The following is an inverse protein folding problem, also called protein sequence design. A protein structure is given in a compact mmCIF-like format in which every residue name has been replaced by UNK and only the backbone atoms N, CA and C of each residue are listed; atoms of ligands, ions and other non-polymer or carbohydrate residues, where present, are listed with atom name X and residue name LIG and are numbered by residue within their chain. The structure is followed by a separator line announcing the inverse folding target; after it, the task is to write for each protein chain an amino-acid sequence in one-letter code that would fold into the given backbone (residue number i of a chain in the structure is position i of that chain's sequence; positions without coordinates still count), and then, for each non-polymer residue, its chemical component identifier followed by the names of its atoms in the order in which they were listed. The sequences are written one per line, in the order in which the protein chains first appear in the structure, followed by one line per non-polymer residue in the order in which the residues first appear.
data_IF_211668876958
#
_entry.id   IF_211668876958
#
_cell.length_a   1.000
_cell.length_b   1.000
_cell.length_c   1.000
_cell.angle_alpha   90.00
_cell.angle_beta   90.00
_cell.angle_gamma   90.00
#
_symmetry.space_group_name_H-M   'P 1'
#
loop_
_entity.id
_entity.type
_entity.pdbx_description
1 polymer ?
#
# COMPACT_ATOMS: atom_id res chain seq x y z
N UNK A 1 -23.05 -5.39 54.14
CA UNK A 1 -23.21 -4.35 52.54
C UNK A 1 -23.50 -4.74 51.80
N UNK A 2 -24.78 -5.03 51.66
CA UNK A 2 -25.03 -5.04 49.84
C UNK A 2 -25.14 -4.61 49.13
N UNK A 3 -24.27 -4.63 47.87
CA UNK A 3 -23.96 -3.68 46.19
C UNK A 3 -25.01 -3.35 45.74
N UNK A 4 -26.38 -2.99 46.07
CA UNK A 4 -27.33 -2.52 44.69
C UNK A 4 -27.03 -2.26 43.67
N UNK A 5 -26.90 -3.16 42.63
CA UNK A 5 -26.47 -3.07 41.10
C UNK A 5 -28.11 -2.81 40.60
N UNK A 6 -27.36 -1.28 40.42
CA UNK A 6 -28.35 -0.72 39.78
C UNK A 6 -28.51 -0.92 38.10
N UNK A 7 -29.65 -1.90 37.78
CA UNK A 7 -29.87 -1.83 36.53
C UNK A 7 -29.96 -1.10 35.67
N UNK A 8 -29.29 -0.36 34.87
CA UNK A 8 -29.94 0.93 33.68
C UNK A 8 -31.20 0.61 33.26
N UNK A 9 -31.69 1.60 32.93
CA UNK A 9 -33.00 1.28 32.67
C UNK A 9 -33.11 1.20 31.29
N UNK A 10 -33.85 0.73 30.65
CA UNK A 10 -33.51 0.96 29.13
C UNK A 10 -33.61 2.63 28.54
N UNK A 11 -32.79 2.73 27.97
CA UNK A 11 -32.63 4.13 27.69
C UNK A 11 -33.98 4.31 26.36
N UNK A 12 -34.52 5.20 26.39
CA UNK A 12 -36.17 5.85 25.70
C UNK A 12 -35.19 6.43 24.62
N UNK A 13 -35.89 6.21 23.38
CA UNK A 13 -35.18 7.02 22.22
C UNK A 13 -36.23 8.29 22.07
N UNK A 14 -35.26 9.12 21.75
CA UNK A 14 -35.46 10.70 21.41
C UNK A 14 -36.08 10.94 19.79
N UNK A 15 -37.22 11.37 19.54
CA UNK A 15 -36.91 11.55 17.99
C UNK A 15 -36.23 12.69 17.44
N UNK A 16 -36.08 12.36 16.47
CA UNK A 16 -35.40 13.37 15.10
C UNK A 16 -36.00 13.31 14.03
N UNK A 17 -35.41 14.56 13.75
CA UNK A 17 -36.05 14.98 12.55
C UNK A 17 -35.17 15.28 11.30
N UNK A 18 -35.45 14.31 10.12
CA UNK A 18 -34.72 14.80 8.82
C UNK A 18 -34.83 15.83 7.77
N UNK A 19 -33.90 16.83 7.72
CA UNK A 19 -33.79 17.57 6.58
C UNK A 19 -33.02 17.43 5.60
N UNK A 20 -32.96 18.42 4.47
CA UNK A 20 -32.21 18.45 3.42
C UNK A 20 -31.78 19.84 3.13
N UNK A 21 -30.42 20.11 2.97
CA UNK A 21 -30.22 21.74 3.20
C UNK A 21 -28.62 21.62 1.86
N UNK A 22 -28.27 22.97 1.24
CA UNK A 22 -27.05 23.21 0.64
C UNK A 22 -26.03 23.31 1.87
N UNK A 23 -24.96 22.56 1.97
CA UNK A 23 -23.94 22.95 3.10
C UNK A 23 -22.96 24.13 3.03
N UNK A 24 -22.83 25.26 4.08
CA UNK A 24 -21.78 26.26 3.62
C UNK A 24 -20.70 26.27 4.91
N UNK A 25 -19.87 27.50 5.26
CA UNK A 25 -19.38 28.06 6.49
C UNK A 25 -19.60 29.44 6.48
N UNK A 26 -20.12 29.17 8.14
CA UNK A 26 -20.61 30.66 9.02
C UNK A 26 -18.88 31.38 9.25
N UNK A 27 -18.58 32.42 9.57
CA UNK A 27 -17.41 33.14 9.77
C UNK A 27 -16.21 32.99 10.54
N UNK A 28 -16.90 31.85 11.22
CA UNK A 28 -16.04 30.83 11.95
C UNK A 28 -15.40 30.05 11.15
N UNK A 29 -15.96 29.70 10.01
CA UNK A 29 -15.74 28.13 9.51
C UNK A 29 -15.95 27.04 10.09
N UNK A 30 -17.25 26.99 10.52
CA UNK A 30 -17.88 26.37 11.36
C UNK A 30 -19.15 25.47 10.28
N UNK A 31 -19.17 24.17 9.95
CA UNK A 31 -20.31 23.53 9.08
C UNK A 31 -21.74 24.06 9.55
N UNK A 32 -22.27 24.50 8.24
CA UNK A 32 -23.92 25.34 8.49
C UNK A 32 -24.35 24.85 7.12
N UNK A 33 -25.53 24.54 7.64
CA UNK A 33 -26.52 23.54 6.39
C UNK A 33 -27.67 24.83 6.28
N UNK A 34 -27.72 25.56 4.84
CA UNK A 34 -29.12 26.25 5.00
C UNK A 34 -30.25 25.24 4.23
N UNK A 35 -31.51 25.25 4.75
CA UNK A 35 -32.70 24.49 4.53
C UNK A 35 -34.20 25.21 4.93
N UNK A 36 -33.92 25.41 3.77
CA UNK A 36 -35.17 26.49 3.36
C UNK A 36 -34.90 27.59 3.88
N UNK A 37 -36.00 28.31 5.45
CA UNK A 37 -35.71 29.33 5.76
C UNK A 37 -34.82 29.13 6.41
N UNK A 38 -33.92 28.70 7.40
CA UNK A 38 -33.01 27.94 8.18
C UNK A 38 -31.75 27.81 7.82
N UNK A 39 -31.05 28.55 8.78
CA UNK A 39 -29.34 27.87 8.83
C UNK A 39 -29.07 27.02 10.10
N UNK A 40 -28.45 26.17 9.95
CA UNK A 40 -28.21 25.29 11.12
C UNK A 40 -26.91 25.04 10.88
N UNK A 41 -26.56 25.18 12.25
CA UNK A 41 -25.11 24.59 12.43
C UNK A 41 -25.20 22.93 12.68
N UNK A 42 -23.91 22.79 12.01
CA UNK A 42 -23.72 21.05 11.97
C UNK A 42 -22.56 20.53 12.47
N UNK A 43 -22.86 19.14 12.68
CA UNK A 43 -21.51 18.61 12.53
C UNK A 43 -21.56 17.14 12.01
N UNK A 44 -19.96 16.88 11.14
CA UNK A 44 -20.55 15.38 10.30
C UNK A 44 -20.23 14.44 10.97
N UNK A 45 -21.50 13.42 10.85
CA UNK A 45 -22.00 12.64 11.96
C UNK A 45 -20.17 11.37 11.02
N UNK A 46 -19.91 10.83 11.99
CA UNK A 46 -19.17 9.63 11.66
C UNK A 46 -19.71 8.38 10.67
N UNK A 47 -20.46 8.91 10.47
CA UNK A 47 -20.97 7.49 9.03
C UNK A 47 -20.97 8.44 7.91
N UNK A 48 -20.47 9.34 8.20
CA UNK A 48 -20.63 9.67 6.48
C UNK A 48 -19.08 10.26 6.13
N UNK A 49 -18.54 8.92 5.73
CA UNK A 49 -17.82 9.22 5.09
C UNK A 49 -16.53 9.81 4.11
N UNK A 50 -17.59 10.34 3.15
CA UNK A 50 -17.52 11.73 1.94
C UNK A 50 -17.32 12.68 3.08
N UNK A 51 -15.97 13.28 2.41
CA UNK A 51 -16.06 14.63 3.16
C UNK A 51 -17.21 15.86 2.34
N UNK A 52 -17.98 16.11 3.37
CA UNK A 52 -18.92 17.32 2.85
C UNK A 52 -18.03 18.48 2.74
N UNK A 53 -18.48 19.28 1.92
CA UNK A 53 -17.79 20.25 1.25
C UNK A 53 -18.93 21.43 0.59
N UNK A 54 -18.43 22.91 0.91
CA UNK A 54 -19.35 24.09 0.47
C UNK A 54 -20.02 23.93 -0.46
N UNK A 55 -21.29 24.13 -0.97
CA UNK A 55 -22.07 23.75 -2.49
C UNK A 55 -23.04 22.16 -2.11
N UNK A 56 -22.37 21.52 -1.50
CA UNK A 56 -22.83 20.30 -1.63
C UNK A 56 -24.88 20.24 -0.76
N UNK A 57 -25.11 18.99 -1.38
CA UNK A 57 -26.46 19.12 -0.87
C UNK A 57 -26.64 18.10 -0.12
N UNK A 58 -26.73 18.08 1.31
CA UNK A 58 -26.67 17.25 1.87
C UNK A 58 -28.32 16.98 2.69
N UNK A 59 -27.97 15.41 3.23
CA UNK A 59 -29.03 15.15 4.59
C UNK A 59 -28.70 15.05 5.66
N UNK A 60 -28.75 15.54 7.00
CA UNK A 60 -29.25 16.06 7.91
C UNK A 60 -30.18 15.25 8.79
N UNK A 61 -29.31 14.87 10.14
CA UNK A 61 -30.32 14.19 11.15
C UNK A 61 -30.66 15.68 12.43
N UNK A 62 -31.99 16.04 12.71
CA UNK A 62 -31.52 17.01 14.18
C UNK A 62 -32.38 16.65 15.47
N UNK A 63 -31.64 16.01 16.13
CA UNK A 63 -31.91 15.53 17.40
C UNK A 63 -32.23 16.63 18.51
N UNK A 64 -31.88 17.73 18.46
CA UNK A 64 -31.84 18.30 19.38
C UNK A 64 -31.48 19.75 18.66
N UNK A 65 -32.40 21.20 19.24
CA UNK A 65 -32.37 22.24 18.48
C UNK A 65 -30.67 22.89 18.02
N UNK A 66 -30.23 22.62 18.37
CA UNK A 66 -28.79 23.07 18.53
C UNK A 66 -27.84 21.75 18.21
N UNK A 67 -28.34 20.72 17.64
CA UNK A 67 -27.70 19.31 17.53
C UNK A 67 -28.02 18.82 16.27
N UNK A 68 -27.84 19.13 15.06
CA UNK A 68 -27.70 18.33 13.61
C UNK A 68 -26.29 18.22 12.79
N UNK A 69 -26.61 16.59 12.29
CA UNK A 69 -25.69 16.33 11.82
C UNK A 69 -25.98 15.72 10.40
N UNK A 70 -24.62 15.99 10.06
CA UNK A 70 -24.80 15.59 7.88
C UNK A 70 -24.59 13.98 8.13
N UNK A 71 -25.29 13.53 7.67
CA UNK A 71 -25.14 11.65 7.56
C UNK A 71 -25.02 11.65 6.50
N UNK A 72 -25.08 12.43 5.15
CA UNK A 72 -24.83 12.28 3.96
C UNK A 72 -24.34 13.32 2.81
N UNK A 73 -23.71 13.16 2.33
CA UNK A 73 -23.50 13.73 0.73
C UNK A 73 -24.39 13.29 -0.10
N UNK A 74 -25.47 14.42 -0.37
CA UNK A 74 -26.97 13.63 -1.06
C UNK A 74 -26.27 14.00 -2.97
N UNK A 75 -25.45 14.99 -2.89
CA UNK A 75 -25.16 15.65 -4.55
C UNK A 75 -23.78 16.67 -4.03
N UNK A 76 -22.83 15.79 -4.78
CA UNK A 76 -21.53 17.03 -4.67
C UNK A 76 -21.63 17.91 -5.82
N UNK A 77 -21.14 19.31 -5.23
CA UNK A 77 -20.65 20.50 -5.68
C UNK A 77 -19.88 20.23 -7.39
N UNK A 78 -20.01 20.93 -8.38
CA UNK A 78 -19.36 20.47 -9.34
C UNK A 78 -17.86 20.84 -9.35
N UNK A 79 -16.80 20.45 -9.85
CA UNK A 79 -15.54 20.42 -9.63
C UNK A 79 -14.87 19.79 -8.10
N UNK A 80 -15.49 19.67 -6.99
CA UNK A 80 -15.53 19.60 -6.15
C UNK A 80 -15.04 17.70 -5.87
N UNK A 81 -13.60 17.49 -5.41
CA UNK A 81 -12.96 16.00 -5.29
C UNK A 81 -14.03 15.36 -4.50
N UNK A 82 -14.07 14.14 -4.55
CA UNK A 82 -14.67 13.03 -3.31
C UNK A 82 -13.63 12.75 -2.75
N UNK A 83 -13.41 13.15 -1.58
CA UNK A 83 -12.59 12.93 -0.31
C UNK A 83 -13.32 12.03 0.61
N UNK A 84 -12.88 10.70 0.98
CA UNK A 84 -13.45 9.61 1.96
C UNK A 84 -12.55 9.77 2.84
N UNK A 85 -12.86 10.18 3.96
CA UNK A 85 -12.16 10.27 5.50
C UNK A 85 -13.15 9.88 6.70
N UNK A 86 -12.10 9.19 7.43
CA UNK A 86 -12.61 9.31 9.12
C UNK A 86 -11.95 9.89 9.71
N UNK A 87 -12.75 10.80 10.53
CA UNK A 87 -12.05 11.30 11.81
C UNK A 87 -11.59 10.20 12.98
N UNK A 88 -10.15 10.84 13.59
CA UNK A 88 -9.36 9.61 14.22
C UNK A 88 -8.14 8.82 13.86
N UNK A 89 -7.31 8.23 14.60
CA UNK A 89 -6.27 8.11 13.94
C UNK A 89 -6.01 6.09 13.22
N UNK A 90 -7.25 6.08 13.46
CA UNK A 90 -7.51 4.23 13.18
C UNK A 90 -8.43 3.86 12.17
N UNK A 91 -8.61 4.02 10.82
CA UNK A 91 -9.26 3.11 9.54
C UNK A 91 -9.10 1.88 9.77
N UNK A 92 -10.05 1.02 9.65
CA UNK A 92 -9.70 -0.42 9.16
C UNK A 92 -10.66 -0.87 8.30
N UNK A 93 -10.66 -0.52 6.71
CA UNK A 93 -11.77 -1.59 6.15
C UNK A 93 -11.38 -3.08 6.42
N UNK A 94 -12.25 -3.87 6.40
CA UNK A 94 -12.58 -5.28 6.60
C UNK A 94 -13.23 -6.25 6.12
N UNK A 95 -12.89 -7.15 5.55
CA UNK A 95 -14.67 -7.98 4.97
C UNK A 95 -14.21 -9.43 5.28
N UNK A 96 -15.55 -9.80 6.16
CA UNK A 96 -15.57 -10.83 7.07
C UNK A 96 -16.18 -12.32 5.71
N UNK A 97 -15.25 -13.17 5.65
CA UNK A 97 -15.40 -14.05 4.75
C UNK A 97 -15.29 -14.07 3.23
N UNK A 98 -15.27 -13.01 2.65
CA UNK A 98 -15.38 -12.51 1.93
C UNK A 98 -14.15 -11.78 0.83
N UNK A 99 -14.10 -11.05 -0.62
CA UNK A 99 -13.31 -10.86 -1.05
C UNK A 99 -13.63 -8.68 -1.24
N UNK A 100 -12.39 -8.30 -1.05
CA UNK A 100 -11.82 -6.68 -1.25
C UNK A 100 -11.62 -6.61 -2.59
N UNK A 101 -12.39 -5.87 -3.31
CA UNK A 101 -11.90 -5.41 -4.80
C UNK A 101 -11.64 -3.74 -4.86
N UNK A 102 -10.61 -3.56 -4.86
CA UNK A 102 -10.08 -2.00 -5.77
C UNK A 102 -9.83 -2.17 -7.25
N UNK A 103 -11.01 -1.42 -7.85
CA UNK A 103 -10.54 -1.08 -9.50
C UNK A 103 -10.89 0.26 -9.63
N UNK A 104 -10.26 1.21 -10.29
CA UNK A 104 -9.25 2.12 -10.90
C UNK A 104 -8.77 2.58 -12.03
N UNK A 105 -8.89 3.44 -12.83
CA UNK A 105 -7.71 3.51 -13.94
C UNK A 105 -6.11 3.62 -13.34
N UNK A 106 -6.42 4.77 -12.06
CA UNK A 106 -5.11 4.91 -11.35
C UNK A 106 -5.14 4.34 -10.06
N UNK A 107 -4.28 3.95 -9.22
CA UNK A 107 -4.05 3.76 -7.93
C UNK A 107 -2.93 4.00 -7.45
N UNK A 108 -2.73 4.82 -6.66
CA UNK A 108 -2.02 5.70 -6.00
C UNK A 108 -1.81 5.06 -4.49
N UNK A 109 -0.71 4.61 -4.10
CA UNK A 109 -0.46 4.38 -2.49
C UNK A 109 0.57 4.75 -1.94
N UNK A 110 0.17 5.98 -0.85
CA UNK A 110 1.45 6.63 -0.53
C UNK A 110 0.80 6.35 0.87
N UNK A 111 2.55 5.86 1.63
CA UNK A 111 2.27 5.71 3.14
C UNK A 111 3.87 5.61 3.94
N UNK A 112 3.70 6.17 5.04
CA UNK A 112 5.38 5.74 5.29
C UNK A 112 5.55 4.34 5.98
N UNK A 113 4.46 3.55 6.04
CA UNK A 113 4.98 2.56 6.22
C UNK A 113 3.73 1.21 5.54
N UNK A 114 4.13 0.94 4.53
CA UNK A 114 2.98 -0.52 3.91
C UNK A 114 3.61 -2.13 4.94
N UNK A 115 2.73 -2.76 5.23
CA UNK A 115 2.91 -4.34 5.24
C UNK A 115 1.86 -4.91 3.88
N UNK A 116 2.21 -5.99 3.48
CA UNK A 116 1.29 -6.77 2.23
C UNK A 116 1.99 -7.84 3.21
N UNK A 117 0.81 -8.90 3.99
CA UNK A 117 1.02 -10.01 4.49
C UNK A 117 0.06 -10.67 3.68
N UNK A 118 0.17 -11.81 3.00
CA UNK A 118 -0.77 -12.81 2.34
C UNK A 118 0.44 -14.35 2.04
N UNK A 119 -0.88 -15.08 1.94
CA UNK A 119 -0.37 -16.30 1.38
C UNK A 119 0.35 -17.17 0.21
N UNK A 120 -0.33 -16.04 -0.73
CA UNK A 120 0.25 -15.73 -2.26
C UNK A 120 -0.49 -14.50 -2.93
N UNK A 121 0.47 -14.04 -3.77
CA UNK A 121 0.89 -12.44 -4.49
C UNK A 121 0.68 -13.07 -5.98
N UNK A 122 -0.26 -12.27 -6.80
CA UNK A 122 0.18 -12.42 -8.06
C UNK A 122 0.46 -10.85 -8.19
N UNK A 123 1.36 -10.03 -9.21
CA UNK A 123 1.48 -8.72 -9.85
C UNK A 123 1.68 -8.96 -11.23
N UNK A 124 0.76 -8.76 -11.85
CA UNK A 124 0.81 -8.99 -13.54
C UNK A 124 0.52 -7.53 -14.07
N UNK A 125 1.54 -7.21 -15.01
CA UNK A 125 1.51 -5.94 -15.50
C UNK A 125 2.88 -5.72 -16.71
N UNK A 126 2.44 -4.89 -17.34
CA UNK A 126 3.79 -4.81 -18.34
C UNK A 126 5.16 -4.51 -17.93
N UNK A 127 5.02 -3.67 -16.53
CA UNK A 127 6.43 -3.37 -16.17
C UNK A 127 6.53 -3.23 -14.60
N UNK A 128 7.44 -3.45 -14.35
CA UNK A 128 7.33 -3.58 -12.60
C UNK A 128 8.64 -2.32 -12.29
N UNK A 129 8.58 -1.69 -11.34
CA UNK A 129 9.23 -0.88 -10.98
C UNK A 129 10.02 -0.62 -9.60
N UNK A 130 11.07 -1.18 -9.02
CA UNK A 130 11.32 -1.56 -7.65
C UNK A 130 12.26 -0.01 -7.29
N UNK A 131 12.13 1.04 -6.75
CA UNK A 131 13.29 1.74 -6.26
C UNK A 131 12.92 1.45 -5.07
N UNK A 132 14.39 1.45 -4.19
CA UNK A 132 14.79 1.47 -2.52
C UNK A 132 16.05 1.48 -2.30
N UNK A 133 16.60 1.19 -1.21
CA UNK A 133 17.42 1.24 -0.80
C UNK A 133 18.27 -0.41 -0.54
N UNK A 134 17.66 -1.26 -1.15
CA UNK A 134 17.64 -2.64 -0.89
C UNK A 134 16.38 -3.42 -1.11
N UNK A 135 16.47 -4.77 -1.43
CA UNK A 135 15.69 -5.29 -1.63
C UNK A 135 16.19 -6.90 -1.18
N UNK A 136 15.39 -7.70 -0.65
CA UNK A 136 15.34 -8.74 0.54
C UNK A 136 14.68 -10.28 0.13
N UNK A 137 15.15 -11.05 -0.56
CA UNK A 137 14.47 -12.00 -1.06
C UNK A 137 14.68 -13.18 0.06
N UNK A 138 13.87 -13.71 0.60
CA UNK A 138 14.38 -15.02 1.63
C UNK A 138 12.99 -16.34 1.18
N UNK A 139 13.66 -17.22 0.57
CA UNK A 139 12.42 -18.23 0.11
C UNK A 139 13.33 -19.64 -0.19
N UNK A 140 12.66 -21.03 -0.37
CA UNK A 140 13.07 -21.71 -0.85
C UNK A 140 13.34 -22.34 -2.26
N UNK A 141 12.74 -21.04 -3.09
CA UNK A 141 12.73 -21.65 -4.68
C UNK A 141 12.74 -19.93 -4.93
N UNK A 142 13.88 -19.58 -6.13
CA UNK A 142 13.79 -18.10 -6.94
C UNK A 142 14.02 -18.81 -8.42
N UNK A 143 12.93 -18.83 -8.98
CA UNK A 143 13.10 -18.82 -10.66
C UNK A 143 12.33 -17.94 -10.94
N UNK A 144 13.34 -17.70 -12.18
CA UNK A 144 13.34 -16.19 -13.08
C UNK A 144 13.54 -16.65 -14.75
N UNK A 145 13.04 -16.05 -15.48
CA UNK A 145 12.84 -16.00 -16.81
C UNK A 145 13.16 -14.74 -17.67
N UNK A 146 14.50 -14.11 -17.94
CA UNK A 146 14.11 -12.99 -18.74
C UNK A 146 15.14 -13.17 -20.06
N UNK A 147 14.80 -12.12 -21.22
CA UNK A 147 15.70 -12.37 -22.26
C UNK A 147 17.16 -11.63 -21.57
N UNK A 148 17.37 -11.06 -21.05
CA UNK A 148 18.34 -10.07 -20.07
C UNK A 148 18.69 -9.37 -18.70
N UNK A 149 19.56 -10.15 -18.67
CA UNK A 149 19.75 -9.80 -16.90
C UNK A 149 21.05 -8.68 -16.64
N UNK A 150 20.75 -7.41 -16.16
CA UNK A 150 21.95 -6.44 -15.96
C UNK A 150 22.31 -6.52 -14.30
N UNK A 151 23.57 -6.54 -13.84
CA UNK A 151 23.83 -6.47 -12.12
C UNK A 151 24.77 -5.26 -12.52
N UNK A 152 24.73 -4.13 -11.76
CA UNK A 152 25.72 -3.55 -11.49
C UNK A 152 26.05 -3.26 -9.79
N UNK A 153 27.18 -3.46 -9.40
CA UNK A 153 27.34 -3.90 -7.91
C UNK A 153 28.71 -3.48 -7.63
N UNK A 154 28.91 -2.89 -6.49
CA UNK A 154 30.26 -2.61 -6.08
C UNK A 154 30.68 -3.63 -5.21
N UNK A 155 29.76 -4.57 -4.53
CA UNK A 155 30.55 -6.08 -3.76
C UNK A 155 29.61 -6.88 -4.44
N UNK A 156 29.61 -8.27 -4.95
CA UNK A 156 29.32 -9.18 -4.90
C UNK A 156 29.69 -10.84 -4.77
N UNK A 157 28.38 -10.79 -3.69
CA UNK A 157 28.94 -11.85 -3.48
C UNK A 157 27.91 -13.15 -3.20
N UNK A 158 28.17 -14.50 -3.85
CA UNK A 158 27.16 -15.46 -4.06
C UNK A 158 27.85 -17.21 -3.33
N UNK A 159 27.12 -17.52 -2.87
CA UNK A 159 27.61 -19.22 -2.13
C UNK A 159 26.33 -20.08 -2.75
N UNK A 160 26.82 -21.02 -3.22
CA UNK A 160 26.07 -22.25 -3.41
C UNK A 160 26.99 -23.45 -3.03
N UNK A 161 25.61 -24.05 -2.22
CA UNK A 161 26.20 -25.21 -1.69
C UNK A 161 26.28 -26.50 -3.07
N UNK A 162 25.22 -26.38 -3.67
CA UNK A 162 24.97 -27.30 -4.52
C UNK A 162 25.56 -27.24 -5.94
N UNK A 163 25.27 -27.16 -6.99
CA UNK A 163 25.72 -26.81 -8.30
C UNK A 163 25.44 -25.26 -8.82
N UNK A 164 26.54 -24.66 -9.18
CA UNK A 164 26.42 -23.15 -9.57
C UNK A 164 27.11 -23.93 -11.12
N UNK A 165 25.88 -23.64 -11.40
CA UNK A 165 26.31 -23.90 -13.40
C UNK A 165 25.72 -22.47 -14.36
N UNK A 166 27.18 -22.32 -14.82
CA UNK A 166 27.32 -21.51 -16.26
C UNK A 166 27.15 -21.96 -17.54
N UNK A 167 25.94 -21.69 -18.46
CA UNK A 167 25.77 -22.33 -20.28
C UNK A 167 25.83 -20.76 -20.62
N UNK A 168 26.77 -20.79 -21.08
CA UNK A 168 27.04 -19.75 -22.40
C UNK A 168 27.64 -19.77 -23.43
N UNK A 169 27.63 -19.26 -24.70
CA UNK A 169 28.09 -19.30 -25.78
C UNK A 169 29.27 -18.13 -25.57
N UNK A 170 29.28 -17.16 -24.58
CA UNK A 170 30.50 -16.37 -24.13
C UNK A 170 30.89 -16.61 -22.87
N UNK A 171 31.69 -16.98 -22.15
CA UNK A 171 31.65 -16.71 -20.41
C UNK A 171 33.45 -15.78 -20.37
N UNK A 172 32.56 -14.76 -20.17
CA UNK A 172 34.34 -13.69 -19.71
C UNK A 172 34.40 -13.71 -18.28
N UNK A 173 35.03 -13.82 -17.53
CA UNK A 173 35.63 -13.23 -15.95
C UNK A 173 37.11 -12.93 -15.94
N UNK A 174 36.93 -11.34 -15.63
CA UNK A 174 38.05 -10.75 -15.41
C UNK A 174 38.50 -10.19 -14.10
N UNK A 175 39.06 -10.24 -13.70
CA UNK A 175 39.70 -9.41 -12.24
C UNK A 175 40.84 -8.70 -12.54
N UNK A 176 40.73 -7.44 -11.69
CA UNK A 176 42.11 -6.66 -11.82
C UNK A 176 43.78 -6.99 -10.91
N UNK A 177 43.35 -7.57 -10.42
CA UNK A 177 44.12 -7.87 -9.52
C UNK A 177 44.34 -9.54 -9.08
N UNK A 178 43.36 -10.09 -8.61
CA UNK A 178 43.65 -11.53 -8.88
C UNK A 178 42.00 -12.55 -8.74
N UNK A 179 42.36 -13.31 -9.60
CA UNK A 179 41.00 -14.25 -10.23
C UNK A 179 41.71 -15.70 -9.68
N UNK A 180 40.69 -16.22 -8.63
CA UNK A 180 41.08 -17.51 -7.65
C UNK A 180 39.95 -18.56 -8.09
N UNK A 181 40.16 -19.81 -8.79
CA UNK A 181 39.89 -20.99 -8.78
C UNK A 181 40.69 -21.76 -8.53
N UNK A 182 39.63 -22.55 -7.67
CA UNK A 182 40.33 -23.24 -6.60
C UNK A 182 39.36 -24.46 -6.50
N UNK A 183 39.44 -25.97 -6.34
CA UNK A 183 38.88 -27.06 -5.67
C UNK A 183 39.52 -28.40 -5.78
N UNK A 184 38.79 -29.55 -4.85
CA UNK A 184 39.81 -30.76 -5.25
C UNK A 184 40.17 -31.43 -6.26
N UNK A 185 39.51 -31.20 -7.20
CA UNK A 185 39.07 -31.52 -8.62
C UNK A 185 39.13 -30.27 -9.36
N UNK A 186 39.99 -29.40 -10.43
CA UNK A 186 39.70 -28.77 -11.24
C UNK A 186 39.87 -29.20 -12.85
N UNK A 187 39.28 -29.26 -13.78
CA UNK A 187 38.80 -29.81 -15.28
C UNK A 187 39.09 -28.25 -15.82
N UNK A 188 39.81 -28.22 -17.16
CA UNK A 188 39.72 -27.15 -17.66
C UNK A 188 39.91 -27.68 -18.75
N UNK A 189 38.99 -27.90 -20.11
CA UNK A 189 38.93 -28.22 -21.41
C UNK A 189 38.50 -27.52 -22.33
N UNK A 190 39.44 -26.99 -23.69
CA UNK A 190 39.22 -26.39 -24.47
C UNK A 190 39.57 -27.64 -25.74
N UNK A 191 38.28 -27.75 -26.45
CA UNK A 191 38.79 -28.36 -27.46
C UNK A 191 39.75 -28.29 -28.88
N UNK A 192 39.77 -26.70 -28.93
CA UNK A 192 40.65 -26.37 -29.61
C UNK A 192 41.79 -25.45 -29.30
N UNK A 193 41.75 -24.71 -28.14
CA UNK A 193 42.76 -23.97 -27.90
C UNK A 193 42.66 -24.11 -25.93
N UNK A 194 43.42 -24.34 -25.20
CA UNK A 194 43.69 -23.47 -24.11
C UNK A 194 45.02 -22.91 -24.01
N UNK A 195 44.94 -21.52 -23.91
CA UNK A 195 45.91 -20.29 -23.32
C UNK A 195 46.27 -19.92 -22.29
N UNK A 196 47.38 -19.89 -21.51
CA UNK A 196 47.77 -20.15 -20.65
C UNK A 196 48.70 -18.71 -20.68
N UNK A 197 49.13 -17.37 -20.07
CA UNK A 197 50.34 -16.19 -20.03
C UNK A 197 50.42 -15.65 -18.91
N UNK A 198 51.67 -15.85 -18.17
CA UNK A 198 51.62 -15.03 -17.36
C UNK A 198 53.29 -14.77 -17.39
N UNK A 199 54.42 -14.12 -16.39
CA UNK A 199 55.56 -13.47 -15.84
C UNK A 199 55.86 -15.18 -15.77
N UNK A 200 55.08 -15.71 -14.77
CA UNK A 200 55.36 -17.05 -14.24
C UNK A 200 54.39 -17.95 -14.56
N UNK A 201 54.20 -19.58 -14.78
CA UNK A 201 52.92 -20.45 -14.70
C UNK A 201 53.71 -21.60 -14.22
N UNK A 202 53.35 -21.99 -13.12
CA UNK A 202 53.56 -23.27 -12.37
C UNK A 202 52.87 -24.20 -12.85
N UNK A 203 53.04 -25.01 -13.50
CA UNK A 203 52.67 -26.94 -13.52
C UNK A 203 52.75 -27.44 -12.93
N UNK A 204 52.28 -28.07 -11.72
CA UNK A 204 52.58 -29.21 -11.13
C UNK A 204 53.71 -29.81 -11.47
#
# INVERSE_FOLDING_TARGET
MKTSSLKPAPAQAITGQWCVGVLGLDEVRALVVDSGGLRLRTRRAASCLLEPAAGDSVACLRIAPDEVWVMAVLQREEGTANVVSCEGNNMRIAVEGGRLELAAEELDVASQRTRLATDTADVVGRQLTVVGTGIKLVGSVLSSVMDRVQHFSKHYLRTTDGIDRVAAIHLECEAKQLLRLEGEHTLVNGRELIKARGAQIHFG
#
